data_IF_550907108334
#
_entry.id   IF_550907108334
#
_cell.length_a   1.000
_cell.length_b   1.000
_cell.length_c   1.000
_cell.angle_alpha   90.00
_cell.angle_beta   90.00
_cell.angle_gamma   90.00
#
_symmetry.space_group_name_H-M   'P 1'
#
loop_
_entity.id
_entity.type
_entity.pdbx_description
1 polymer ?
#
# COMPACT_ATOMS: atom_id res chain seq x y z
N UNK A 1 -3.74 4.65 -35.91
CA UNK A 1 -2.79 4.31 -34.64
C UNK A 1 -2.72 2.38 -35.07
N UNK A 2 -1.84 2.31 -35.04
CA UNK A 2 -0.76 0.81 -34.92
C UNK A 2 -1.49 -0.05 -34.17
N UNK A 3 -1.83 -1.16 -34.27
CA UNK A 3 -2.11 -2.01 -33.07
C UNK A 3 -0.85 -2.40 -32.35
N UNK A 4 0.45 -2.03 -32.77
CA UNK A 4 1.48 -1.99 -31.73
C UNK A 4 1.24 -0.40 -30.77
N UNK A 5 1.33 0.38 -31.31
CA UNK A 5 1.20 1.57 -30.73
C UNK A 5 0.02 1.62 -29.25
N UNK A 6 -1.26 1.29 -30.06
CA UNK A 6 -1.97 0.63 -28.58
C UNK A 6 -1.66 -0.43 -27.51
N UNK A 7 -0.79 -1.36 -28.07
CA UNK A 7 -0.38 -2.78 -26.82
C UNK A 7 -0.04 -1.37 -25.73
N UNK A 8 1.20 -0.87 -26.09
CA UNK A 8 1.77 0.05 -25.59
C UNK A 8 1.64 0.65 -24.61
N UNK A 9 0.66 1.48 -24.59
CA UNK A 9 -0.37 2.67 -23.83
C UNK A 9 -0.81 1.51 -23.08
N UNK A 10 -1.63 0.15 -23.19
CA UNK A 10 -2.36 -0.53 -22.71
C UNK A 10 -1.53 -0.77 -21.23
N UNK A 11 0.01 -1.11 -21.77
CA UNK A 11 0.87 -1.80 -20.78
C UNK A 11 1.66 -0.62 -20.41
N UNK A 12 1.75 0.53 -20.24
CA UNK A 12 2.52 1.63 -19.87
C UNK A 12 1.07 2.11 -18.64
N UNK A 13 -0.30 1.92 -18.61
CA UNK A 13 -0.92 2.32 -17.59
C UNK A 13 -1.27 1.14 -16.93
N UNK A 14 -1.00 0.14 -17.12
CA UNK A 14 -1.40 -1.37 -16.32
C UNK A 14 -0.43 -0.78 -15.69
N UNK A 15 1.35 -0.88 -16.17
CA UNK A 15 2.28 -0.65 -14.97
C UNK A 15 2.01 0.51 -14.12
N UNK A 16 1.77 1.90 -14.58
CA UNK A 16 1.31 2.81 -13.95
C UNK A 16 0.28 2.56 -12.85
N UNK A 17 -0.53 1.57 -12.64
CA UNK A 17 -2.11 1.48 -12.25
C UNK A 17 -1.41 0.11 -11.11
N UNK A 18 -0.35 -0.44 -11.43
CA UNK A 18 0.31 -0.95 -10.00
C UNK A 18 1.21 -0.78 -9.29
N UNK A 19 2.11 0.66 -9.61
CA UNK A 19 2.62 1.03 -8.92
C UNK A 19 2.06 1.79 -7.74
N UNK A 20 0.99 2.57 -8.61
CA UNK A 20 0.10 3.37 -7.59
C UNK A 20 -0.34 2.58 -6.79
N UNK A 21 -1.34 1.25 -6.85
CA UNK A 21 -1.68 0.44 -6.11
C UNK A 21 -0.61 -0.39 -4.64
N UNK A 22 0.54 -0.33 -5.48
CA UNK A 22 1.43 -0.35 -4.54
C UNK A 22 1.35 0.90 -3.70
N UNK A 23 2.11 1.89 -3.98
CA UNK A 23 2.33 3.24 -3.04
C UNK A 23 1.32 3.81 -2.09
N UNK A 24 -0.01 3.24 -2.40
CA UNK A 24 -1.57 3.52 -1.77
C UNK A 24 -1.95 2.47 -1.04
N UNK A 25 -1.31 1.34 -1.22
CA UNK A 25 -1.20 0.03 -0.15
C UNK A 25 -2.60 -0.53 -0.41
N UNK A 26 -3.08 -0.05 -1.74
CA UNK A 26 -4.49 -1.09 -1.78
C UNK A 26 -4.23 -2.52 -2.10
N UNK A 27 -5.54 -2.94 -1.42
CA UNK A 27 -5.35 -4.41 -0.96
C UNK A 27 -5.98 -5.29 -2.38
N UNK A 28 -5.62 -6.41 -2.40
CA UNK A 28 -5.99 -7.44 -3.46
C UNK A 28 -7.08 -7.60 -3.61
N UNK A 29 -8.08 -7.77 -2.99
CA UNK A 29 -9.76 -7.44 -3.14
C UNK A 29 -9.73 -6.31 -3.82
N UNK A 30 -9.13 -5.05 -3.34
CA UNK A 30 -9.72 -3.63 -4.17
C UNK A 30 -9.09 -3.50 -5.82
N UNK A 31 -8.14 -4.00 -6.14
CA UNK A 31 -7.53 -4.12 -7.34
C UNK A 31 -7.93 -5.16 -8.16
N UNK A 32 -8.47 -6.64 -7.68
CA UNK A 32 -9.38 -7.13 -8.17
C UNK A 32 -10.91 -6.83 -8.54
N UNK A 33 -11.12 -6.00 -7.52
CA UNK A 33 -12.52 -5.19 -8.31
C UNK A 33 -12.84 -4.46 -9.00
N UNK A 34 -11.38 -3.18 -8.95
CA UNK A 34 -11.19 -2.65 -10.39
C UNK A 34 -10.84 -3.32 -11.49
N UNK A 35 -10.23 -4.34 -11.91
CA UNK A 35 -9.86 -5.21 -12.78
C UNK A 35 -11.42 -5.84 -13.34
N UNK A 36 -12.05 -6.02 -12.27
CA UNK A 36 -13.75 -7.06 -12.52
C UNK A 36 -14.12 -5.67 -13.33
N UNK A 37 -14.40 -4.98 -12.66
CA UNK A 37 -15.16 -3.44 -13.57
C UNK A 37 -14.91 -3.29 -14.52
N UNK A 38 -13.65 -2.95 -15.04
CA UNK A 38 -12.79 -2.66 -15.86
C UNK A 38 -13.15 -3.72 -17.42
N UNK A 39 -13.13 -5.16 -16.62
CA UNK A 39 -13.44 -6.08 -17.72
C UNK A 39 -14.75 -6.32 -17.98
N UNK A 40 -15.90 -6.37 -17.28
CA UNK A 40 -16.95 -6.83 -17.65
C UNK A 40 -17.58 -5.82 -17.56
N UNK A 41 -17.94 -4.72 -16.97
CA UNK A 41 -18.73 -3.37 -17.10
C UNK A 41 -18.71 -2.52 -18.51
N UNK A 42 -17.15 -2.72 -19.38
CA UNK A 42 -16.67 -2.40 -20.27
C UNK A 42 -16.40 -2.99 -21.40
N UNK A 43 -16.78 -4.17 -21.24
CA UNK A 43 -16.49 -5.28 -22.22
C UNK A 43 -16.94 -4.74 -23.54
N UNK A 44 -17.81 -4.41 -24.04
CA UNK A 44 -18.76 -4.14 -24.99
C UNK A 44 -18.26 -2.26 -25.33
N UNK A 45 -18.17 -1.66 -24.71
CA UNK A 45 -17.82 0.07 -24.77
C UNK A 45 -16.51 0.13 -25.22
N UNK A 46 -16.33 0.33 -26.27
CA UNK A 46 -15.52 0.78 -27.57
C UNK A 46 -13.79 1.22 -26.96
N UNK A 47 -13.17 0.38 -26.09
CA UNK A 47 -12.16 0.47 -25.86
C UNK A 47 -11.89 1.79 -25.21
N UNK A 48 -11.89 3.23 -25.50
CA UNK A 48 -12.53 4.37 -25.11
C UNK A 48 -12.92 4.63 -23.21
N UNK A 49 -13.67 4.30 -23.36
CA UNK A 49 -13.58 3.90 -21.84
C UNK A 49 -13.61 3.44 -20.78
N UNK A 50 -12.60 2.19 -20.95
CA UNK A 50 -11.67 1.64 -20.39
C UNK A 50 -10.49 2.21 -20.54
N UNK A 51 -9.75 2.96 -21.15
CA UNK A 51 -8.78 3.52 -21.21
C UNK A 51 -9.12 5.75 -20.15
N UNK A 52 -10.36 5.57 -20.70
CA UNK A 52 -10.61 6.86 -19.57
C UNK A 52 -10.67 6.83 -18.00
N UNK A 53 -11.55 5.36 -18.02
CA UNK A 53 -11.67 4.36 -16.40
C UNK A 53 -10.09 4.55 -15.75
N UNK A 54 -9.49 3.89 -16.47
CA UNK A 54 -8.11 4.26 -16.09
C UNK A 54 -7.28 5.12 -15.76
N UNK A 55 -7.67 6.07 -16.65
CA UNK A 55 -6.97 7.98 -16.68
C UNK A 55 -7.33 8.23 -15.41
N UNK A 56 -8.46 7.99 -15.37
CA UNK A 56 -9.58 8.66 -14.00
C UNK A 56 -8.72 7.95 -12.54
N UNK A 57 -8.97 6.48 -12.38
CA UNK A 57 -8.20 6.25 -11.31
C UNK A 57 -6.50 6.46 -11.21
N UNK A 58 -5.80 6.67 -12.02
CA UNK A 58 -4.41 7.30 -12.13
C UNK A 58 -4.57 8.77 -11.46
N UNK A 59 -5.17 9.44 -11.63
CA UNK A 59 -5.70 10.82 -11.88
C UNK A 59 -5.73 10.51 -10.05
N UNK A 60 -6.73 9.73 -9.63
CA UNK A 60 -7.77 9.63 -8.28
C UNK A 60 -6.71 9.18 -7.27
N UNK A 61 -5.20 7.78 -7.86
CA UNK A 61 -4.53 7.53 -6.87
C UNK A 61 -2.85 8.74 -6.91
N UNK A 62 -3.13 9.25 -7.71
CA UNK A 62 -2.03 10.18 -7.41
C UNK A 62 -2.48 11.26 -6.52
N UNK A 63 -3.83 12.13 -6.39
CA UNK A 63 -4.46 12.81 -5.31
C UNK A 63 -4.30 12.29 -3.93
N UNK A 64 -4.46 11.31 -4.29
CA UNK A 64 -4.40 10.02 -3.22
C UNK A 64 -3.58 10.21 -2.43
N UNK A 65 -2.43 9.75 -3.30
CA UNK A 65 -0.96 9.47 -2.38
C UNK A 65 -0.84 10.91 -2.15
N UNK A 66 -1.05 12.19 -3.04
CA UNK A 66 -0.54 13.61 -2.77
C UNK A 66 -1.16 13.64 -1.10
N UNK A 67 -2.40 13.73 -0.90
CA UNK A 67 -3.03 14.20 0.29
C UNK A 67 -2.66 13.25 1.64
N UNK A 68 -2.80 12.00 1.46
CA UNK A 68 -2.07 11.16 2.45
C UNK A 68 -0.58 10.90 2.56
N UNK A 69 0.36 11.70 1.62
CA UNK A 69 1.92 11.41 2.03
C UNK A 69 2.01 10.67 2.73
N UNK A 70 2.23 11.64 4.03
CA UNK A 70 2.72 11.02 5.47
C UNK A 70 2.53 10.51 5.86
N UNK A 71 0.86 9.99 5.77
CA UNK A 71 0.46 8.59 6.36
C UNK A 71 1.25 7.33 5.57
N UNK A 72 1.03 7.22 4.25
CA UNK A 72 2.13 6.57 3.34
C UNK A 72 3.60 5.93 4.03
N UNK A 73 4.09 7.31 3.99
CA UNK A 73 5.97 7.34 4.29
C UNK A 73 6.14 6.86 5.50
N UNK A 74 5.09 7.34 6.66
CA UNK A 74 5.14 6.87 8.11
C UNK A 74 4.95 4.99 7.76
N UNK A 75 4.22 4.95 7.21
CA UNK A 75 3.36 3.39 7.00
C UNK A 75 4.98 2.65 6.51
N UNK A 76 5.37 3.36 5.48
CA UNK A 76 6.81 2.36 5.35
C UNK A 76 7.85 2.49 6.43
N UNK A 77 8.21 3.23 6.94
CA UNK A 77 8.87 3.60 7.91
C UNK A 77 8.76 2.42 9.43
N UNK A 78 7.31 2.42 9.39
CA UNK A 78 6.58 1.65 10.61
C UNK A 78 6.95 0.08 10.02
N UNK A 79 6.62 -0.52 8.59
CA UNK A 79 6.93 -1.54 7.77
C UNK A 79 8.64 -1.99 8.43
N UNK A 80 9.66 -0.52 8.23
CA UNK A 80 10.97 -1.39 7.67
C UNK A 80 11.38 -1.08 9.05
N UNK A 81 11.04 -0.66 10.07
CA UNK A 81 11.25 -0.77 11.96
C UNK A 81 11.11 -2.37 12.18
N UNK A 82 9.81 -2.70 11.96
CA UNK A 82 9.33 -3.67 12.28
C UNK A 82 9.61 -5.18 11.38
N UNK A 83 10.28 -5.00 10.11
CA UNK A 83 11.17 -5.90 9.38
C UNK A 83 12.49 -5.64 10.14
N UNK A 84 12.95 -4.83 10.87
CA UNK A 84 14.41 -4.96 11.72
C UNK A 84 14.46 -5.39 13.04
N UNK A 85 13.58 -5.32 13.96
CA UNK A 85 12.90 -6.23 14.84
C UNK A 85 12.92 -7.66 14.83
N UNK A 86 12.68 -8.06 13.52
CA UNK A 86 12.53 -9.63 12.57
C UNK A 86 14.01 -9.96 13.11
N UNK A 87 15.19 -9.65 12.18
CA UNK A 87 16.32 -9.60 12.01
C UNK A 87 17.18 -9.63 13.51
N UNK A 88 18.22 -10.41 12.98
CA UNK A 88 18.89 -10.59 14.18
C UNK A 88 19.63 -9.51 14.63
N UNK A 89 19.56 -8.30 15.24
CA UNK A 89 20.15 -7.14 15.81
C UNK A 89 20.50 -6.79 16.96
N UNK A 90 21.41 -6.37 17.57
CA UNK A 90 22.06 -6.12 18.82
C UNK A 90 21.17 -5.38 19.73
N UNK A 91 21.35 -5.79 20.66
CA UNK A 91 20.20 -5.46 22.12
C UNK A 91 20.06 -3.82 22.40
N UNK A 92 20.88 -2.94 21.88
CA UNK A 92 20.74 -1.34 21.91
C UNK A 92 20.19 -1.05 20.92
N UNK A 93 20.09 -1.73 19.31
CA UNK A 93 19.36 -1.58 18.60
C UNK A 93 17.84 -1.76 18.42
N UNK A 94 17.62 -3.13 19.34
CA UNK A 94 16.63 -3.08 19.31
C UNK A 94 15.65 -2.19 20.10
N UNK A 95 16.37 -1.51 21.12
CA UNK A 95 15.81 -1.18 22.28
C UNK A 95 15.60 0.68 21.39
N UNK A 96 16.46 1.10 20.42
CA UNK A 96 16.31 2.40 19.56
C UNK A 96 15.34 2.14 18.76
N UNK A 97 15.32 1.33 17.74
CA UNK A 97 13.96 0.41 17.08
C UNK A 97 12.51 0.44 17.57
N UNK A 98 12.56 -0.19 19.14
CA UNK A 98 11.56 -0.31 19.58
C UNK A 98 10.66 1.43 19.73
N UNK A 99 11.96 2.13 20.38
CA UNK A 99 11.38 3.57 20.62
C UNK A 99 10.86 3.87 19.57
N UNK A 100 11.34 4.47 18.36
CA UNK A 100 10.77 4.48 16.86
C UNK A 100 9.70 4.21 16.47
N UNK A 101 9.57 3.02 16.82
CA UNK A 101 8.00 2.10 16.12
C UNK A 101 6.83 2.88 17.33
N UNK A 102 7.28 3.21 18.45
CA UNK A 102 6.03 3.69 19.48
C UNK A 102 6.31 5.09 18.79
N UNK A 103 7.23 5.62 18.74
CA UNK A 103 6.72 7.35 17.58
C UNK A 103 6.00 7.47 16.50
N UNK A 104 6.60 6.29 15.88
CA UNK A 104 6.01 6.38 14.33
C UNK A 104 4.54 5.61 14.28
N UNK A 105 3.98 4.94 15.62
CA UNK A 105 2.61 4.56 15.83
C UNK A 105 1.82 5.55 16.36
N UNK A 106 2.73 6.31 17.30
CA UNK A 106 1.74 7.54 17.72
C UNK A 106 1.56 8.55 16.72
N UNK A 107 2.26 8.64 15.89
CA UNK A 107 1.96 9.24 14.18
C UNK A 107 0.86 9.19 13.51
N UNK A 108 0.78 7.69 13.02
CA UNK A 108 0.05 6.93 12.47
C UNK A 108 -1.21 7.07 12.98
N UNK A 109 -1.42 6.96 14.44
CA UNK A 109 -2.66 7.30 15.22
C UNK A 109 -3.68 8.43 15.25
N UNK A 110 -2.77 9.59 15.19
CA UNK A 110 -2.90 10.92 14.83
C UNK A 110 -3.66 11.05 13.49
N UNK A 111 -2.59 10.74 12.62
CA UNK A 111 -3.08 10.87 11.30
C UNK A 111 -4.07 9.81 10.80
N UNK A 112 -4.37 9.14 11.13
CA UNK A 112 -5.67 8.20 11.78
C UNK A 112 -6.88 9.14 11.69
N UNK A 113 -7.13 9.51 12.94
CA UNK A 113 -7.89 10.92 13.56
C UNK A 113 -8.42 11.56 12.60
N UNK A 114 -7.41 12.38 12.56
CA UNK A 114 -7.21 13.60 11.35
C UNK A 114 -7.62 13.21 9.81
N UNK A 115 -7.84 12.11 9.10
CA UNK A 115 -8.25 11.55 7.93
C UNK A 115 -9.93 11.14 8.51
N UNK A 116 -10.02 10.60 9.42
CA UNK A 116 -11.32 10.25 9.85
C UNK A 116 -11.71 11.48 9.86
N UNK A 117 -11.27 11.97 10.80
CA UNK A 117 -12.39 13.62 10.76
C UNK A 117 -12.68 14.40 9.92
N UNK A 118 -11.68 14.16 8.74
CA UNK A 118 -11.96 14.99 7.41
C UNK A 118 -12.53 14.59 6.10
N UNK A 119 -12.86 13.10 6.46
CA UNK A 119 -13.31 12.41 5.51
C UNK A 119 -14.87 11.21 5.62
N UNK A 120 -14.85 11.26 7.56
CA UNK A 120 -15.84 10.42 7.53
C UNK A 120 -15.53 8.86 7.37
N UNK A 121 -14.71 8.32 7.47
CA UNK A 121 -14.41 7.08 7.48
C UNK A 121 -13.02 6.85 7.75
N UNK A 122 -12.78 5.11 7.84
CA UNK A 122 -11.32 5.16 8.61
C UNK A 122 -10.81 5.05 7.07
N UNK A 123 -9.22 4.79 7.61
CA UNK A 123 -8.04 4.95 6.61
C UNK A 123 -7.73 3.35 6.47
N UNK A 124 -7.68 2.97 5.18
CA UNK A 124 -7.57 1.32 5.23
C UNK A 124 -6.06 1.43 4.18
N UNK A 125 -4.69 0.33 4.73
CA UNK A 125 -4.01 -0.22 4.57
C UNK A 125 -4.01 -1.66 4.34
N UNK A 126 -3.33 -2.09 3.18
CA UNK A 126 -3.20 -3.53 2.71
C UNK A 126 -4.53 -4.45 3.20
N UNK A 127 -5.81 -3.38 3.02
CA UNK A 127 -7.21 -3.98 3.18
C UNK A 127 -7.54 -3.84 4.69
N UNK A 128 -6.68 -3.18 5.41
CA UNK A 128 -6.74 -2.98 7.31
C UNK A 128 -7.03 -1.49 7.51
N UNK A 129 -7.46 -1.14 8.72
CA UNK A 129 -7.33 -0.30 9.25
C UNK A 129 -5.76 -0.30 9.81
N UNK A 130 -5.42 1.09 10.31
CA UNK A 130 -4.30 1.20 10.59
C UNK A 130 -4.30 0.96 12.38
N UNK A 131 -4.89 0.82 12.85
CA UNK A 131 -4.89 0.26 14.44
C UNK A 131 -5.33 -1.46 14.15
N UNK A 132 -5.55 -2.44 12.86
CA UNK A 132 -5.64 -3.65 12.83
C UNK A 132 -4.30 -3.72 12.65
N UNK A 133 -3.67 -2.88 11.13
CA UNK A 133 -2.62 -3.29 11.05
C UNK A 133 -1.12 -3.33 12.40
N UNK A 134 -1.12 -2.22 13.13
CA UNK A 134 -0.31 -2.34 14.34
C UNK A 134 -0.56 -3.42 15.48
N UNK A 135 -1.77 -3.67 15.76
CA UNK A 135 -2.10 -4.52 16.75
C UNK A 135 -1.79 -6.41 16.19
N UNK A 136 -1.80 -6.41 14.94
CA UNK A 136 -0.80 -7.38 14.44
C UNK A 136 0.35 -7.67 14.49
N UNK A 137 0.99 -6.58 14.47
CA UNK A 137 2.80 -6.67 15.03
C UNK A 137 2.67 -6.54 16.34
N UNK A 138 1.67 -6.54 17.14
CA UNK A 138 2.50 -6.37 18.84
C UNK A 138 2.03 -7.91 19.66
N UNK A 139 0.83 -8.68 18.08
CA UNK A 139 0.83 -10.06 18.42
C UNK A 139 1.54 -11.28 18.18
N UNK A 140 2.46 -10.61 17.27
CA UNK A 140 3.37 -11.33 16.98
C UNK A 140 4.89 -11.64 16.96
N UNK A 141 5.40 -10.33 18.42
CA UNK A 141 6.46 -9.95 19.14
C UNK A 141 6.11 -11.56 20.57
N UNK A 142 4.97 -11.58 21.25
CA UNK A 142 4.67 -12.35 22.09
C UNK A 142 4.39 -13.89 21.69
N UNK A 143 4.41 -14.30 20.47
CA UNK A 143 4.14 -15.45 20.38
C UNK A 143 5.69 -16.11 19.67
N UNK A 144 6.59 -15.76 20.25
CA UNK A 144 8.16 -16.53 20.28
C UNK A 144 8.64 -17.35 21.14
N UNK A 145 7.51 -18.28 21.22
CA UNK A 145 7.48 -19.61 22.05
C UNK A 145 6.54 -20.38 21.41
N UNK A 146 7.41 -20.85 20.64
CA UNK A 146 6.45 -22.35 19.27
C UNK A 146 4.99 -21.73 18.31
N UNK A 147 5.86 -21.94 17.37
CA UNK A 147 4.73 -22.62 16.53
C UNK A 147 4.99 -21.97 15.14
N UNK A 148 5.22 -22.59 14.10
CA UNK A 148 5.76 -22.01 12.45
C UNK A 148 4.53 -22.32 11.88
N UNK A 149 3.70 -21.16 11.53
CA UNK A 149 2.47 -21.16 10.63
C UNK A 149 2.88 -20.86 9.19
N UNK A 150 3.02 -21.72 8.17
CA UNK A 150 3.43 -21.11 6.72
C UNK A 150 2.02 -20.49 6.22
N UNK A 151 1.89 -19.26 6.21
CA UNK A 151 1.17 -18.28 5.33
C UNK A 151 1.97 -17.56 4.20
N UNK A 152 1.72 -17.76 2.98
CA UNK A 152 1.85 -17.52 1.96
C UNK A 152 1.71 -16.16 1.44
N UNK A 153 1.46 -15.12 2.57
CA UNK A 153 0.75 -14.07 2.49
C UNK A 153 1.06 -12.85 3.21
N UNK A 154 2.54 -13.27 3.33
CA UNK A 154 3.53 -12.11 3.60
C UNK A 154 4.34 -11.32 2.58
N UNK A 155 3.78 -10.63 1.70
CA UNK A 155 5.05 -9.76 0.48
C UNK A 155 6.19 -10.67 0.34
N UNK A 156 5.24 -11.34 -1.02
CA UNK A 156 6.05 -11.92 -2.34
C UNK A 156 7.33 -10.82 -2.29
N UNK A 157 8.64 -11.02 -2.59
CA UNK A 157 9.56 -10.39 -2.61
C UNK A 157 9.76 -9.80 -3.87
N UNK A 158 10.38 -8.91 -3.85
CA UNK A 158 11.40 -7.84 -5.37
C UNK A 158 10.94 -6.39 -5.58
N UNK A 159 11.52 -5.53 -5.25
CA UNK A 159 12.25 -4.36 -6.06
C UNK A 159 12.80 -3.00 -4.50
N UNK A 160 13.98 -3.10 -3.70
CA UNK A 160 14.23 -2.09 -3.99
C UNK A 160 14.34 -0.95 -4.89
N UNK A 161 13.62 0.21 -4.73
CA UNK A 161 14.37 1.79 -4.89
C UNK A 161 12.60 2.62 -4.37
N UNK A 162 13.26 3.54 -3.31
CA UNK A 162 12.30 4.65 -3.63
C UNK A 162 13.59 5.76 -3.63
N UNK A 163 13.83 6.22 -4.39
CA UNK A 163 13.70 7.61 -3.92
C UNK A 163 13.27 8.07 -5.65
N UNK A 164 11.73 8.38 -5.76
CA UNK A 164 11.14 8.95 -6.82
C UNK A 164 10.64 10.38 -6.62
N UNK A 165 11.67 10.97 -7.75
CA UNK A 165 10.93 12.49 -8.00
C UNK A 165 10.11 12.61 -9.06
N UNK A 166 8.61 13.44 -9.04
CA UNK A 166 7.71 13.76 -10.16
C UNK A 166 8.40 14.76 -10.65
N UNK A 167 8.81 14.87 -11.58
CA UNK A 167 8.90 16.20 -12.91
C UNK A 167 7.30 16.63 -12.94
#
# INVERSE_FOLDING_TARGET
MTDTGRAKIKEKLSHNLTILWKICHYSTEQRRAFKYICNNLYKDDLRKTRLAFCDIEVAFLKQYYAKNKQMFESLEVYKEQTNKLRSTVSVDDKALITKNLLETEKTLKRLEEEYRTENGKDFYTWGKTITETIDKFSSNNDKNSGEITTDEDICGDLGRSSPFKWN
#
